data_IF_709088959552
#
_entry.id   IF_709088959552
#
_cell.length_a   1.000
_cell.length_b   1.000
_cell.length_c   1.000
_cell.angle_alpha   90.00
_cell.angle_beta   90.00
_cell.angle_gamma   90.00
#
_symmetry.space_group_name_H-M   'P 1'
#
loop_
_entity.id
_entity.type
_entity.pdbx_description
1 polymer ?
#
# COMPACT_ATOMS: atom_id res chain seq x y z
N UNK A 1 55.44 -6.07 -76.23
CA UNK A 1 53.66 -7.10 -76.18
C UNK A 1 53.27 -6.07 -74.55
N UNK A 2 52.36 -5.85 -74.23
CA UNK A 2 51.82 -5.05 -73.73
C UNK A 2 52.08 -5.40 -71.95
N UNK A 3 51.38 -4.02 -71.54
CA UNK A 3 51.98 -4.47 -69.54
C UNK A 3 50.39 -4.29 -69.43
N UNK A 4 50.14 -4.83 -68.43
CA UNK A 4 48.70 -4.88 -67.81
C UNK A 4 48.67 -4.64 -66.02
N UNK A 5 47.83 -3.17 -66.28
CA UNK A 5 47.91 -3.19 -64.95
C UNK A 5 46.91 -3.59 -64.28
N UNK A 6 46.99 -4.16 -63.34
CA UNK A 6 45.73 -4.95 -62.06
C UNK A 6 45.17 -3.20 -61.53
N UNK A 7 44.46 -2.88 -61.83
CA UNK A 7 43.68 -2.02 -60.78
C UNK A 7 42.52 -2.63 -59.75
N UNK A 8 43.31 -2.68 -58.69
CA UNK A 8 42.46 -3.06 -57.54
C UNK A 8 41.79 -2.07 -57.26
N UNK A 9 40.21 -2.27 -57.49
CA UNK A 9 38.79 -1.82 -57.31
C UNK A 9 38.47 -1.68 -55.67
N UNK A 10 38.79 -0.60 -54.91
CA UNK A 10 39.05 -0.98 -53.22
C UNK A 10 37.03 -0.70 -53.35
N UNK A 11 36.33 -1.41 -53.03
CA UNK A 11 34.90 -1.71 -52.88
C UNK A 11 34.61 -0.93 -51.80
N UNK A 12 34.54 0.78 -52.14
CA UNK A 12 34.29 1.37 -50.74
C UNK A 12 33.13 1.16 -50.55
N UNK A 13 32.65 0.19 -49.00
CA UNK A 13 31.43 0.06 -48.80
C UNK A 13 31.14 1.72 -48.42
N UNK A 14 30.02 2.12 -48.75
CA UNK A 14 29.44 3.32 -48.11
C UNK A 14 28.89 3.91 -46.79
N UNK A 15 30.38 3.98 -45.68
CA UNK A 15 29.78 4.43 -44.77
C UNK A 15 28.76 5.11 -44.65
N UNK A 16 27.63 4.62 -44.54
CA UNK A 16 26.14 5.66 -44.37
C UNK A 16 26.80 6.59 -43.40
N UNK A 17 27.01 7.69 -43.69
CA UNK A 17 26.83 9.19 -42.89
C UNK A 17 26.19 9.42 -42.26
N UNK A 18 25.71 8.73 -40.49
CA UNK A 18 24.93 8.97 -39.84
C UNK A 18 25.17 10.86 -39.93
N UNK A 19 23.87 10.89 -40.49
CA UNK A 19 23.43 11.86 -40.75
C UNK A 19 22.53 12.55 -38.71
N UNK A 20 23.43 12.73 -37.65
CA UNK A 20 23.05 13.15 -36.44
C UNK A 20 22.09 12.79 -35.96
N UNK A 21 21.14 12.02 -35.90
CA UNK A 21 19.92 11.61 -34.98
C UNK A 21 19.93 12.42 -33.73
N UNK A 22 19.72 13.89 -33.55
CA UNK A 22 20.15 14.60 -33.10
C UNK A 22 19.65 14.63 -31.38
N UNK A 23 18.06 14.14 -31.30
CA UNK A 23 17.19 14.52 -30.15
C UNK A 23 17.19 12.51 -30.26
N UNK A 24 17.81 11.85 -30.30
CA UNK A 24 17.80 10.39 -29.47
C UNK A 24 19.01 10.41 -28.17
N UNK A 25 18.37 9.77 -27.49
CA UNK A 25 19.21 9.09 -25.94
C UNK A 25 20.38 8.47 -26.77
N UNK A 26 21.39 8.60 -25.80
CA UNK A 26 22.76 7.51 -26.20
C UNK A 26 22.02 6.02 -26.95
N UNK A 27 21.09 5.59 -25.44
CA UNK A 27 20.44 4.46 -24.94
C UNK A 27 19.82 4.28 -26.51
N UNK A 28 18.93 5.01 -27.01
CA UNK A 28 18.03 5.17 -28.03
C UNK A 28 18.90 5.01 -29.84
N UNK A 29 19.89 5.36 -29.61
CA UNK A 29 20.69 5.73 -30.92
C UNK A 29 21.09 4.17 -30.82
N UNK A 30 22.07 3.49 -29.62
CA UNK A 30 22.58 2.15 -29.81
C UNK A 30 21.63 1.12 -29.99
N UNK A 31 20.33 1.47 -29.33
CA UNK A 31 18.98 0.92 -29.75
C UNK A 31 18.35 0.33 -31.53
N UNK A 32 18.19 1.60 -32.19
CA UNK A 32 18.14 2.14 -33.25
C UNK A 32 19.32 1.41 -34.39
N UNK A 33 20.79 1.79 -34.01
CA UNK A 33 21.40 1.16 -34.67
C UNK A 33 21.67 -0.62 -34.51
N UNK A 34 21.35 -1.27 -33.76
CA UNK A 34 21.13 -2.31 -33.28
C UNK A 34 19.56 -3.02 -33.99
N UNK A 35 18.44 -2.53 -34.13
CA UNK A 35 17.11 -2.88 -35.36
C UNK A 35 17.91 -2.69 -36.39
N UNK A 36 18.46 -1.89 -36.88
CA UNK A 36 19.01 -1.62 -38.32
C UNK A 36 19.81 -2.28 -38.89
N UNK A 37 20.57 -2.63 -37.69
CA UNK A 37 21.83 -3.99 -38.23
C UNK A 37 21.37 -5.48 -38.19
N UNK A 38 20.24 -5.83 -37.45
CA UNK A 38 19.56 -7.42 -37.27
C UNK A 38 18.42 -7.62 -37.93
N UNK A 39 18.49 -6.62 -38.74
CA UNK A 39 16.95 -7.01 -39.95
C UNK A 39 17.51 -5.69 -41.10
N UNK A 40 16.98 -7.10 -42.42
CA UNK A 40 16.71 -6.50 -43.93
C UNK A 40 15.93 -5.83 -43.65
N UNK A 41 14.48 -5.55 -42.61
CA UNK A 41 13.09 -5.24 -42.74
C UNK A 41 13.22 -4.57 -41.15
N UNK A 42 13.21 -3.68 -40.22
CA UNK A 42 12.68 -2.98 -39.27
C UNK A 42 11.26 -3.63 -39.08
N UNK A 43 11.05 -4.31 -38.07
CA UNK A 43 10.01 -5.06 -37.84
C UNK A 43 8.86 -4.10 -37.51
N UNK A 44 7.51 -3.81 -38.02
CA UNK A 44 6.54 -2.65 -37.57
C UNK A 44 6.12 -2.64 -36.21
N UNK A 45 6.73 -3.42 -35.15
CA UNK A 45 7.04 -3.73 -33.80
C UNK A 45 6.60 -2.13 -33.20
N UNK A 46 5.90 -1.86 -32.02
CA UNK A 46 6.00 -0.51 -31.75
C UNK A 46 7.00 -0.94 -30.21
N UNK A 47 7.73 0.38 -30.25
CA UNK A 47 8.39 0.62 -29.00
C UNK A 47 7.57 1.47 -28.04
N UNK A 48 8.18 1.70 -26.20
CA UNK A 48 7.31 2.26 -25.87
C UNK A 48 8.90 2.93 -25.68
N UNK A 49 8.40 4.74 -25.49
CA UNK A 49 9.49 5.95 -25.14
C UNK A 49 9.42 6.59 -24.17
N UNK A 50 10.01 7.70 -23.50
CA UNK A 50 9.72 9.32 -23.64
C UNK A 50 10.04 10.32 -24.54
N UNK A 51 9.44 10.97 -24.79
CA UNK A 51 9.93 12.45 -25.55
C UNK A 51 9.48 13.33 -25.08
N UNK A 52 10.55 14.24 -24.84
CA UNK A 52 10.45 15.67 -24.43
C UNK A 52 10.27 16.47 -25.37
N UNK A 53 9.38 17.66 -25.02
CA UNK A 53 9.24 18.18 -26.29
C UNK A 53 9.11 19.82 -25.69
N UNK A 54 9.18 20.92 -26.93
CA UNK A 54 9.31 22.05 -26.49
C UNK A 54 8.24 22.90 -26.35
N UNK A 55 7.06 21.94 -27.44
CA UNK A 55 5.53 22.62 -27.80
C UNK A 55 5.19 21.95 -27.91
N UNK A 56 3.66 21.70 -27.38
CA UNK A 56 2.23 21.12 -27.52
C UNK A 56 2.78 20.69 -29.41
N UNK A 57 2.87 21.19 -29.66
CA UNK A 57 2.16 20.75 -31.43
C UNK A 57 3.19 19.84 -31.67
N UNK A 58 4.39 19.06 -31.06
CA UNK A 58 5.06 18.02 -31.33
C UNK A 58 4.67 17.01 -31.52
N UNK A 59 3.38 16.53 -30.13
CA UNK A 59 2.50 15.51 -30.36
C UNK A 59 1.97 15.35 -30.98
N UNK A 60 1.15 16.14 -31.95
CA UNK A 60 -0.09 16.05 -33.24
C UNK A 60 1.04 15.80 -34.27
N UNK A 61 2.60 16.11 -34.26
CA UNK A 61 3.69 15.86 -35.36
C UNK A 61 4.04 14.47 -34.85
N UNK A 62 3.88 13.76 -33.84
CA UNK A 62 4.53 12.34 -33.64
C UNK A 62 3.64 11.75 -34.13
N UNK A 63 2.21 11.57 -33.78
CA UNK A 63 1.14 10.91 -34.02
C UNK A 63 0.62 10.64 -35.22
N UNK A 64 1.38 12.04 -36.37
CA UNK A 64 1.31 12.04 -37.63
C UNK A 64 2.55 10.92 -38.04
N UNK A 65 3.51 10.71 -37.73
CA UNK A 65 4.40 9.60 -37.54
C UNK A 65 4.19 8.44 -37.37
N UNK A 66 2.95 8.13 -37.09
CA UNK A 66 2.35 6.76 -36.42
C UNK A 66 2.43 6.58 -34.83
N UNK A 67 2.95 7.77 -34.41
CA UNK A 67 3.14 7.08 -32.60
C UNK A 67 1.78 7.21 -32.41
N UNK A 68 1.67 6.58 -31.05
CA UNK A 68 0.29 6.89 -30.32
C UNK A 68 0.92 7.58 -29.15
N UNK A 69 0.87 8.86 -28.84
CA UNK A 69 1.13 9.47 -27.30
C UNK A 69 -0.02 8.99 -26.22
N UNK A 70 0.44 9.01 -25.27
CA UNK A 70 -0.09 8.05 -23.72
C UNK A 70 -0.60 8.69 -23.41
N UNK A 71 0.36 9.03 -21.66
CA UNK A 71 0.26 9.99 -20.89
C UNK A 71 1.54 11.40 -21.27
N UNK A 72 0.88 12.08 -21.10
CA UNK A 72 1.86 13.77 -21.19
C UNK A 72 1.99 14.64 -20.21
N UNK A 73 3.19 14.63 -19.68
CA UNK A 73 3.46 15.57 -18.29
C UNK A 73 3.62 16.78 -19.20
N UNK A 74 4.39 17.94 -17.98
CA UNK A 74 4.81 19.21 -18.12
C UNK A 74 6.18 19.36 -18.89
N UNK A 75 6.46 19.19 -20.00
CA UNK A 75 7.94 19.39 -20.94
C UNK A 75 8.13 17.81 -21.62
N UNK A 76 7.45 16.27 -21.35
CA UNK A 76 7.68 15.62 -21.71
C UNK A 76 6.01 14.71 -22.08
N UNK A 77 6.03 13.56 -22.76
CA UNK A 77 5.28 12.64 -22.81
C UNK A 77 5.75 11.18 -22.77
N UNK A 78 4.77 10.20 -22.65
CA UNK A 78 5.18 8.90 -22.88
C UNK A 78 4.65 8.75 -24.43
N UNK A 79 4.86 7.85 -24.99
CA UNK A 79 4.29 7.20 -26.26
C UNK A 79 4.50 5.83 -26.74
N UNK A 80 3.62 5.81 -27.85
CA UNK A 80 4.39 4.01 -28.51
C UNK A 80 4.43 3.91 -29.78
N UNK A 81 5.61 3.99 -30.42
CA UNK A 81 6.20 4.33 -31.61
C UNK A 81 6.83 3.09 -32.59
N UNK A 82 6.11 3.45 -33.53
CA UNK A 82 6.91 2.41 -34.77
C UNK A 82 8.17 2.24 -34.82
N UNK A 83 9.07 1.25 -34.29
CA UNK A 83 10.37 1.03 -34.06
C UNK A 83 10.85 1.91 -35.33
N UNK A 84 10.08 1.81 -36.54
CA UNK A 84 11.08 2.33 -37.92
C UNK A 84 10.69 4.06 -37.81
N UNK A 85 9.89 4.63 -37.50
CA UNK A 85 9.45 5.97 -37.21
C UNK A 85 10.45 6.46 -36.19
N UNK A 86 10.72 5.58 -35.19
CA UNK A 86 11.48 6.68 -34.07
C UNK A 86 13.00 7.29 -34.78
N UNK A 87 13.73 6.86 -35.86
CA UNK A 87 14.81 7.85 -36.23
C UNK A 87 13.71 9.30 -36.58
N UNK A 88 12.99 8.99 -37.77
CA UNK A 88 12.47 10.28 -38.14
C UNK A 88 11.44 11.07 -37.25
N UNK A 89 11.07 10.79 -35.82
CA UNK A 89 10.74 11.19 -35.18
C UNK A 89 11.34 11.98 -34.55
N UNK A 90 12.48 11.65 -34.48
CA UNK A 90 13.32 12.69 -33.73
C UNK A 90 14.38 14.29 -34.16
N UNK A 91 13.53 14.07 -35.80
CA UNK A 91 13.76 14.89 -36.61
C UNK A 91 12.58 16.49 -36.46
N UNK A 92 11.60 15.62 -35.50
CA UNK A 92 10.45 16.34 -35.99
C UNK A 92 10.58 18.41 -34.58
N UNK A 93 10.47 18.86 -35.27
CA UNK A 93 10.77 20.51 -34.62
C UNK A 93 9.70 20.43 -33.58
N UNK A 94 10.57 20.65 -31.87
CA UNK A 94 9.80 20.73 -31.25
C UNK A 94 10.17 19.38 -30.45
N UNK A 95 10.28 18.16 -30.79
CA UNK A 95 11.01 17.52 -29.95
C UNK A 95 12.40 17.68 -29.38
N UNK A 96 12.37 17.45 -28.14
CA UNK A 96 14.11 17.84 -27.91
C UNK A 96 14.68 16.32 -27.59
N UNK A 97 14.20 15.67 -27.05
CA UNK A 97 14.94 13.92 -27.09
C UNK A 97 13.83 12.91 -26.63
N UNK A 98 13.85 11.35 -27.50
CA UNK A 98 13.46 10.49 -27.47
C UNK A 98 14.50 9.43 -26.66
N UNK A 99 13.68 8.84 -25.77
CA UNK A 99 14.24 8.02 -24.81
C UNK A 99 13.71 6.75 -24.58
N UNK A 100 14.12 5.54 -25.24
CA UNK A 100 13.26 4.48 -25.30
C UNK A 100 13.33 3.79 -23.92
N UNK A 101 12.11 3.00 -23.27
CA UNK A 101 11.25 2.93 -22.66
C UNK A 101 12.69 1.58 -22.01
N UNK A 102 13.14 1.34 -20.70
CA UNK A 102 14.26 0.56 -20.56
C UNK A 102 13.37 -0.24 -19.40
N UNK A 103 14.06 -1.42 -19.20
CA UNK A 103 13.77 -2.53 -18.64
C UNK A 103 13.73 -2.53 -16.93
N UNK A 104 12.63 -2.57 -15.95
CA UNK A 104 13.00 -2.15 -14.65
C UNK A 104 12.98 -3.89 -14.25
N UNK A 105 13.73 -3.46 -13.22
CA UNK A 105 14.41 -4.95 -12.40
C UNK A 105 12.72 -4.81 -11.31
N UNK A 106 12.43 -6.28 -10.61
CA UNK A 106 11.92 -6.12 -9.30
C UNK A 106 13.41 -6.53 -7.90
N UNK A 107 12.72 -5.84 -6.99
CA UNK A 107 13.67 -5.57 -6.01
C UNK A 107 13.21 -6.29 -4.72
N UNK A 108 13.26 -6.10 -3.77
CA UNK A 108 13.19 -7.28 -2.13
C UNK A 108 13.72 -8.62 -2.32
N UNK A 109 14.39 -9.05 -3.29
CA UNK A 109 15.09 -10.23 -3.44
C UNK A 109 16.02 -10.64 -2.56
N UNK A 110 16.94 -9.17 -2.03
CA UNK A 110 18.09 -9.42 -1.15
C UNK A 110 17.85 -8.96 0.59
N UNK A 111 16.93 -9.34 0.88
CA UNK A 111 16.52 -8.65 2.38
C UNK A 111 16.78 -9.41 3.15
N UNK A 112 16.97 -11.30 2.93
CA UNK A 112 17.24 -12.15 3.78
C UNK A 112 18.89 -11.95 4.02
N UNK A 113 19.47 -11.71 2.61
CA UNK A 113 20.96 -12.09 2.56
C UNK A 113 21.55 -10.39 3.32
N UNK A 114 21.03 -9.01 3.08
CA UNK A 114 21.18 -7.66 3.85
C UNK A 114 21.13 -8.14 5.25
N UNK A 115 20.16 -8.67 5.71
CA UNK A 115 20.05 -8.78 7.08
C UNK A 115 20.67 -9.97 7.84
N UNK A 116 21.66 -10.83 7.00
CA UNK A 116 22.38 -11.76 7.49
C UNK A 116 21.67 -13.30 8.62
N UNK A 117 20.22 -12.74 7.52
CA UNK A 117 19.07 -13.91 8.04
C UNK A 117 19.64 -15.15 7.67
N UNK A 118 20.42 -15.60 6.44
CA UNK A 118 20.88 -16.53 6.09
C UNK A 118 22.18 -17.40 6.85
N UNK A 119 22.99 -16.52 7.41
CA UNK A 119 24.23 -16.85 8.39
C UNK A 119 23.08 -17.14 9.66
N UNK A 120 22.41 -16.86 10.33
CA UNK A 120 21.47 -17.82 11.35
C UNK A 120 20.64 -18.18 10.82
N UNK A 121 20.40 -18.96 10.02
CA UNK A 121 19.74 -20.11 9.70
C UNK A 121 20.85 -21.05 9.11
N UNK A 122 22.08 -20.98 8.86
CA UNK A 122 23.36 -21.78 8.72
C UNK A 122 23.94 -21.99 10.15
N UNK A 123 23.85 -21.32 11.05
CA UNK A 123 24.21 -21.20 12.21
C UNK A 123 25.94 -20.59 12.33
N UNK A 124 25.89 -19.66 11.36
CA UNK A 124 27.52 -19.28 11.66
C UNK A 124 27.40 -18.30 12.53
N UNK A 125 28.76 -18.34 13.63
CA UNK A 125 29.08 -17.82 14.82
C UNK A 125 27.89 -17.61 16.08
N UNK A 126 26.99 -19.03 15.44
CA UNK A 126 25.50 -19.31 16.57
C UNK A 126 25.96 -20.70 16.94
N UNK A 127 25.48 -20.90 18.17
CA UNK A 127 25.66 -22.21 18.94
C UNK A 127 25.17 -23.72 18.04
N UNK A 128 24.13 -22.98 17.06
CA UNK A 128 23.39 -24.13 16.32
C UNK A 128 22.93 -23.35 15.01
N UNK A 129 22.08 -24.01 13.79
CA UNK A 129 21.30 -23.70 12.67
C UNK A 129 19.74 -22.86 13.30
N UNK A 130 19.44 -22.29 13.06
CA UNK A 130 17.89 -21.09 13.51
C UNK A 130 17.44 -21.08 12.12
N UNK A 131 16.46 -22.70 12.02
CA UNK A 131 15.36 -22.07 10.93
C UNK A 131 14.31 -22.16 11.00
N UNK A 132 13.84 -22.08 12.30
CA UNK A 132 11.97 -22.12 12.64
C UNK A 132 11.45 -23.03 12.94
N UNK A 133 12.14 -24.56 12.90
CA UNK A 133 11.97 -25.70 13.10
C UNK A 133 11.78 -25.85 14.49
N UNK A 134 10.49 -26.26 14.67
CA UNK A 134 9.83 -26.24 15.81
C UNK A 134 8.95 -25.60 16.54
N UNK A 135 8.81 -23.93 15.58
CA UNK A 135 8.23 -22.92 15.88
C UNK A 135 7.05 -23.04 15.17
N UNK A 136 5.69 -22.90 15.77
CA UNK A 136 4.76 -22.03 14.40
C UNK A 136 4.57 -20.45 14.32
N UNK A 137 4.34 -20.29 12.87
CA UNK A 137 4.30 -19.04 12.78
C UNK A 137 3.00 -18.99 11.90
N UNK A 138 3.05 -18.27 12.79
CA UNK A 138 1.16 -17.52 12.74
C UNK A 138 1.16 -16.11 11.62
N UNK A 139 0.26 -16.01 10.80
CA UNK A 139 0.30 -14.99 9.74
C UNK A 139 -1.79 -14.71 9.50
N UNK A 140 -1.75 -13.70 9.94
CA UNK A 140 -3.49 -13.06 9.46
C UNK A 140 -3.35 -11.97 8.89
N UNK A 141 -3.90 -12.44 7.60
CA UNK A 141 -4.11 -11.80 6.52
C UNK A 141 -4.86 -11.96 5.43
N UNK A 142 -4.98 -11.62 4.33
CA UNK A 142 -5.78 -11.80 2.70
C UNK A 142 -5.17 -12.05 1.97
N UNK A 143 -5.48 -13.23 0.68
CA UNK A 143 -5.01 -12.81 -0.21
C UNK A 143 -3.75 -14.22 -0.33
N UNK A 144 -4.39 -15.42 0.11
CA UNK A 144 -2.92 -16.18 0.83
C UNK A 144 -3.52 -17.36 -0.10
N UNK A 145 -2.53 -17.59 -1.35
CA UNK A 145 -2.78 -19.17 -1.82
C UNK A 145 -2.03 -19.80 -1.11
N UNK A 146 -3.36 -21.06 -0.78
CA UNK A 146 -2.66 -22.32 -0.22
C UNK A 146 -1.87 -23.54 -0.83
N UNK A 147 -1.89 -23.52 -1.82
CA UNK A 147 -1.19 -24.04 -2.56
C UNK A 147 0.23 -23.77 -3.14
N UNK A 148 0.54 -22.51 -2.75
CA UNK A 148 2.03 -21.99 -2.94
C UNK A 148 2.81 -22.51 -2.73
N UNK A 149 3.89 -22.71 -3.96
CA UNK A 149 5.33 -23.87 -3.81
C UNK A 149 6.05 -24.14 -2.68
N UNK A 150 5.94 -22.41 -1.92
CA UNK A 150 6.83 -21.50 -1.11
C UNK A 150 6.13 -22.09 0.40
N UNK A 151 5.17 -22.93 0.50
CA UNK A 151 4.33 -23.19 1.60
C UNK A 151 4.28 -24.89 1.77
N UNK A 152 5.25 -25.83 0.87
CA UNK A 152 5.61 -27.15 0.65
C UNK A 152 6.92 -26.67 1.57
N UNK A 153 6.85 -28.52 2.17
CA UNK A 153 8.72 -29.13 2.54
C UNK A 153 9.17 -29.49 1.13
N UNK A 154 9.86 -29.99 1.41
CA UNK A 154 11.30 -30.33 0.53
C UNK A 154 10.83 -31.65 0.14
N UNK A 155 9.64 -32.24 0.56
CA UNK A 155 9.00 -34.01 0.50
C UNK A 155 7.76 -33.21 -0.44
N UNK A 156 7.58 -31.92 -0.99
CA UNK A 156 6.25 -31.36 -1.66
C UNK A 156 4.81 -31.83 -0.24
N UNK A 157 5.39 -31.49 0.78
CA UNK A 157 4.25 -32.05 1.57
C UNK A 157 3.86 -30.32 2.18
N UNK A 158 2.51 -29.93 2.16
CA UNK A 158 2.07 -29.13 2.74
C UNK A 158 2.65 -28.40 4.41
N UNK A 159 3.15 -27.65 4.28
CA UNK A 159 3.51 -26.69 5.82
C UNK A 159 2.43 -26.14 6.52
N UNK A 160 1.46 -26.25 5.74
CA UNK A 160 0.41 -25.15 6.44
C UNK A 160 -0.65 -26.26 7.12
N UNK A 161 -0.19 -26.55 9.06
CA UNK A 161 -1.04 -27.09 9.29
C UNK A 161 -2.42 -26.89 9.58
N UNK A 162 -2.37 -25.58 9.97
CA UNK A 162 -4.30 -25.22 9.66
C UNK A 162 -4.00 -24.05 9.20
N UNK A 163 -5.74 -23.56 8.05
CA UNK A 163 -6.24 -23.01 8.09
C UNK A 163 -7.17 -22.72 8.80
N UNK A 164 -7.24 -20.83 9.06
CA UNK A 164 -8.54 -20.34 10.09
C UNK A 164 -9.23 -19.25 8.99
N UNK A 165 -10.77 -19.21 9.09
CA UNK A 165 -11.45 -18.79 8.21
C UNK A 165 -12.57 -17.87 9.26
N UNK A 166 -12.44 -16.61 9.52
CA UNK A 166 -13.25 -16.34 10.79
C UNK A 166 -14.94 -16.22 10.38
N UNK A 167 -15.13 -15.82 8.59
CA UNK A 167 -16.29 -15.92 7.93
C UNK A 167 -16.76 -16.84 7.16
N UNK A 168 -15.56 -18.03 6.81
CA UNK A 168 -16.56 -19.01 6.46
C UNK A 168 -17.05 -20.03 6.98
N UNK A 169 -18.35 -20.91 6.64
CA UNK A 169 -19.31 -22.00 7.38
C UNK A 169 -19.14 -22.74 6.79
N UNK A 170 -18.35 -23.56 5.77
CA UNK A 170 -18.07 -24.66 4.73
C UNK A 170 -17.22 -25.61 5.29
N UNK A 171 -16.12 -25.06 6.13
CA UNK A 171 -15.35 -26.03 7.48
C UNK A 171 -15.73 -26.27 8.45
N UNK A 172 -14.42 -27.02 9.26
CA UNK A 172 -14.96 -27.80 10.49
C UNK A 172 -14.80 -26.29 11.35
N UNK A 173 -16.15 -26.09 12.47
CA UNK A 173 -16.40 -25.04 12.93
C UNK A 173 -15.31 -25.39 14.46
N UNK A 174 -15.05 -23.82 14.16
CA UNK A 174 -14.39 -23.45 15.62
C UNK A 174 -14.27 -23.15 17.13
N UNK A 175 -14.22 -23.75 17.82
CA UNK A 175 -15.39 -23.67 19.27
C UNK A 175 -14.81 -22.25 19.93
N UNK A 176 -15.43 -21.45 20.23
CA UNK A 176 -15.15 -20.52 20.66
C UNK A 176 -14.90 -18.88 19.99
N UNK A 177 -15.01 -19.22 18.61
CA UNK A 177 -14.33 -18.26 17.61
C UNK A 177 -15.63 -18.74 16.44
N UNK A 178 -15.99 -17.84 15.78
CA UNK A 178 -16.91 -17.62 14.56
C UNK A 178 -16.11 -18.82 13.46
N UNK A 179 -16.29 -18.69 12.41
CA UNK A 179 -16.47 -19.28 11.18
C UNK A 179 -15.45 -20.74 11.14
N UNK A 180 -15.09 -20.93 10.01
CA UNK A 180 -14.29 -22.26 10.43
C UNK A 180 -12.68 -22.45 10.28
N UNK A 181 -12.48 -23.86 10.56
CA UNK A 181 -11.00 -24.20 10.20
C UNK A 181 -10.88 -25.50 9.23
N UNK A 182 -9.78 -25.37 8.51
CA UNK A 182 -9.42 -26.62 8.05
C UNK A 182 -7.96 -26.96 7.74
N UNK A 183 -7.40 -28.53 8.30
CA UNK A 183 -6.38 -29.01 8.59
C UNK A 183 -6.33 -30.26 7.53
N UNK A 184 -4.69 -30.51 7.28
CA UNK A 184 -4.38 -31.70 6.66
C UNK A 184 -5.01 -31.70 5.28
N UNK A 185 -5.67 -33.24 4.19
CA UNK A 185 -5.90 -32.84 3.15
C UNK A 185 -6.80 -31.83 2.65
N UNK A 186 -7.76 -31.21 3.41
CA UNK A 186 -8.84 -30.33 3.20
C UNK A 186 -7.76 -29.03 3.16
N UNK A 187 -6.51 -28.66 3.68
CA UNK A 187 -6.37 -27.06 3.00
C UNK A 187 -5.82 -27.33 1.49
N UNK A 188 -5.64 -28.41 0.94
CA UNK A 188 -5.26 -29.21 -0.20
C UNK A 188 -6.64 -28.63 -1.41
N UNK A 189 -7.62 -28.29 -0.97
CA UNK A 189 -8.86 -28.42 -1.61
C UNK A 189 -9.17 -26.84 -1.56
N UNK A 190 -8.34 -26.07 -0.76
CA UNK A 190 -8.50 -24.84 -0.64
C UNK A 190 -7.39 -24.00 -2.23
N UNK A 191 -7.79 -23.22 -2.69
CA UNK A 191 -7.18 -22.46 -3.60
C UNK A 191 -6.56 -21.09 -3.10
N UNK A 192 -7.67 -19.76 -3.11
CA UNK A 192 -6.67 -18.82 -2.36
C UNK A 192 -8.37 -18.27 -1.73
N UNK A 193 -8.47 -17.73 -0.28
CA UNK A 193 -9.45 -16.90 0.25
C UNK A 193 -10.03 -15.59 -0.79
N UNK A 194 -8.74 -14.39 -1.45
CA UNK A 194 -9.12 -13.07 -2.06
C UNK A 194 -8.23 -13.32 -3.40
N UNK A 195 -8.74 -12.52 -4.04
CA UNK A 195 -7.96 -11.99 -5.52
C UNK A 195 -7.39 -11.52 -5.62
N UNK A 196 -6.44 -11.33 -4.06
CA UNK A 196 -4.86 -10.60 -4.33
C UNK A 196 -3.93 -11.64 -3.42
N UNK A 197 -2.70 -10.84 -3.80
CA UNK A 197 -1.67 -11.99 -2.74
C UNK A 197 -1.11 -11.79 -1.61
N UNK A 198 -1.65 -10.49 -0.69
CA UNK A 198 -1.05 -9.63 0.40
C UNK A 198 -0.21 -10.62 1.24
N UNK A 199 -1.21 -11.62 2.30
CA UNK A 199 -1.00 -12.42 2.86
C UNK A 199 0.18 -13.83 2.35
N UNK A 200 -0.19 -13.94 0.85
CA UNK A 200 0.68 -15.01 0.25
C UNK A 200 2.21 -14.38 0.23
N UNK A 201 2.44 -13.20 -0.33
CA UNK A 201 3.76 -12.46 0.09
C UNK A 201 4.40 -12.28 1.37
N UNK A 202 3.52 -11.70 2.39
CA UNK A 202 3.63 -11.82 3.68
C UNK A 202 3.98 -13.19 4.28
N UNK A 203 3.89 -14.01 4.15
CA UNK A 203 3.76 -15.62 4.39
C UNK A 203 4.96 -15.96 3.84
N UNK A 204 5.24 -15.70 2.57
CA UNK A 204 6.81 -16.19 1.60
C UNK A 204 7.79 -15.19 2.57
N UNK A 205 7.37 -14.12 3.22
CA UNK A 205 8.87 -13.26 3.33
C UNK A 205 9.25 -14.13 4.88
N UNK A 206 8.08 -13.80 5.79
CA UNK A 206 8.53 -14.36 7.13
C UNK A 206 9.06 -16.53 6.86
N UNK A 207 8.38 -17.03 6.42
CA UNK A 207 8.49 -18.70 6.41
C UNK A 207 8.39 -19.39 5.41
N UNK A 208 8.27 -18.88 3.76
CA UNK A 208 8.56 -19.14 2.74
C UNK A 208 9.75 -20.51 2.33
N UNK A 209 9.32 -21.74 2.01
CA UNK A 209 10.61 -22.95 1.98
C UNK A 209 11.50 -21.92 0.72
N UNK A 210 12.49 -22.70 0.13
CA UNK A 210 13.34 -22.68 -0.79
C UNK A 210 13.08 -22.99 -1.82
N UNK A 211 12.33 -22.26 -2.90
CA UNK A 211 11.81 -21.96 -3.93
C UNK A 211 12.67 -21.09 -5.23
N UNK A 212 13.69 -21.85 -5.88
CA UNK A 212 14.35 -21.25 -6.81
C UNK A 212 15.48 -20.72 -5.57
N UNK A 213 16.05 -19.44 -6.25
CA UNK A 213 16.61 -18.54 -5.13
C UNK A 213 16.15 -18.16 -4.24
N UNK A 214 14.83 -18.02 -4.02
CA UNK A 214 14.27 -17.48 -2.71
C UNK A 214 13.72 -18.31 -1.37
N UNK A 215 13.98 -17.29 -0.42
CA UNK A 215 13.72 -18.56 1.08
C UNK A 215 13.14 -17.49 1.76
N UNK A 216 12.07 -17.36 2.84
CA UNK A 216 11.69 -16.86 3.74
C UNK A 216 12.83 -17.06 4.89
N UNK A 217 12.54 -16.19 5.89
CA UNK A 217 13.25 -15.66 7.37
C UNK A 217 13.39 -17.23 8.09
N UNK A 218 11.82 -17.66 8.27
CA UNK A 218 12.03 -19.18 8.91
C UNK A 218 11.15 -20.15 8.25
N UNK A 219 12.21 -20.71 7.17
CA UNK A 219 11.73 -21.60 6.14
C UNK A 219 11.71 -23.10 6.38
N UNK A 220 11.62 -23.39 7.84
CA UNK A 220 11.24 -24.95 8.73
C UNK A 220 10.00 -24.97 10.10
N UNK A 221 9.34 -23.29 9.92
CA UNK A 221 8.29 -23.21 10.64
C UNK A 221 7.35 -23.78 10.40
N UNK A 222 6.30 -24.06 11.22
CA UNK A 222 4.71 -24.95 11.10
C UNK A 222 4.08 -23.71 10.67
N UNK A 223 3.78 -23.76 9.69
CA UNK A 223 2.49 -22.50 9.11
C UNK A 223 1.22 -22.50 9.45
N UNK A 224 0.55 -21.73 10.35
CA UNK A 224 -0.66 -21.66 10.89
C UNK A 224 -1.15 -20.43 10.13
N UNK A 225 -2.44 -19.89 9.40
CA UNK A 225 -2.68 -19.02 8.50
C UNK A 225 -4.41 -18.71 9.12
N UNK A 226 -4.59 -17.30 9.37
CA UNK A 226 -5.73 -17.09 9.53
C UNK A 226 -6.15 -16.09 8.07
N UNK A 227 -6.83 -16.78 7.21
CA UNK A 227 -7.14 -16.13 6.20
C UNK A 227 -8.55 -15.16 6.12
N UNK A 228 -8.25 -13.85 5.93
CA UNK A 228 -9.11 -13.00 6.22
C UNK A 228 -10.08 -13.01 5.28
N UNK A 229 -9.75 -13.13 4.12
CA UNK A 229 -10.56 -12.21 2.48
C UNK A 229 -10.76 -11.06 2.93
N UNK A 230 -12.63 -11.28 2.17
CA UNK A 230 -12.93 -9.86 2.36
C UNK A 230 -13.02 -8.91 4.17
N UNK A 231 -13.28 -10.42 4.55
CA UNK A 231 -13.62 -9.83 6.19
C UNK A 231 -12.22 -8.97 7.13
N UNK A 232 -11.93 -8.12 6.63
CA UNK A 232 -10.78 -7.13 7.15
C UNK A 232 -11.21 -6.29 8.33
N UNK A 233 -11.23 -7.04 9.48
CA UNK A 233 -11.84 -5.88 10.92
C UNK A 233 -11.17 -6.52 11.68
N UNK A 234 -10.96 -5.39 12.39
CA UNK A 234 -10.82 -5.42 14.36
C UNK A 234 -10.52 -6.72 14.84
N UNK A 235 -11.92 -7.00 14.54
CA UNK A 235 -12.58 -8.43 15.56
C UNK A 235 -11.61 -9.62 15.02
N UNK A 236 -11.86 -9.36 14.14
CA UNK A 236 -11.23 -10.73 12.80
C UNK A 236 -10.15 -11.19 12.89
N UNK A 237 -9.22 -9.71 13.15
CA UNK A 237 -7.75 -9.89 13.36
C UNK A 237 -7.55 -10.34 14.87
N UNK A 238 -8.28 -9.72 15.91
CA UNK A 238 -8.31 -10.52 17.20
C UNK A 238 -8.54 -11.83 17.50
N UNK A 239 -9.36 -12.49 16.70
CA UNK A 239 -9.85 -13.92 16.48
C UNK A 239 -8.94 -15.29 15.84
N UNK A 240 -8.51 -14.45 14.95
CA UNK A 240 -6.85 -14.85 14.34
C UNK A 240 -5.93 -15.26 14.81
N UNK A 241 -5.48 -13.94 15.77
CA UNK A 241 -4.30 -14.16 16.42
C UNK A 241 -4.76 -15.31 17.95
N UNK A 242 -5.51 -15.03 18.28
CA UNK A 242 -6.40 -15.92 19.37
C UNK A 242 -5.97 -16.86 18.52
N UNK A 243 -6.79 -18.03 17.54
CA UNK A 243 -7.01 -19.42 16.93
C UNK A 243 -5.43 -20.12 16.99
N UNK A 244 -4.71 -18.34 16.43
CA UNK A 244 -3.35 -19.09 16.50
C UNK A 244 -2.28 -19.38 17.86
N UNK A 245 -2.59 -18.81 18.50
CA UNK A 245 -2.01 -19.03 19.67
C UNK A 245 -2.53 -19.73 20.52
N UNK A 246 -4.29 -20.22 20.09
CA UNK A 246 -4.64 -21.76 21.07
C UNK A 246 -4.01 -22.63 20.51
N UNK A 247 -3.56 -22.96 19.05
CA UNK A 247 -3.21 -23.82 18.14
C UNK A 247 -2.22 -23.89 18.49
N UNK A 248 -1.08 -22.89 18.81
CA UNK A 248 0.28 -23.59 19.31
C UNK A 248 0.70 -23.91 20.60
N UNK A 249 -0.31 -23.31 21.77
CA UNK A 249 -0.82 -24.08 22.82
C UNK A 249 -0.72 -25.75 23.11
N UNK A 250 -2.12 -26.06 22.43
CA UNK A 250 -2.42 -26.82 22.04
C UNK A 250 -1.70 -28.72 21.48
N UNK A 251 -0.34 -27.71 20.78
CA UNK A 251 1.13 -28.33 20.02
C UNK A 251 2.16 -28.15 21.13
N UNK A 252 1.78 -27.62 22.24
CA UNK A 252 2.85 -27.28 23.01
C UNK A 252 4.56 -26.44 22.33
N UNK A 253 3.69 -25.57 21.24
CA UNK A 253 5.16 -25.18 20.59
C UNK A 253 5.46 -23.73 20.77
N UNK A 254 6.40 -23.00 20.41
CA UNK A 254 6.67 -21.66 20.59
C UNK A 254 5.90 -20.66 19.12
N UNK A 255 5.51 -19.82 19.68
CA UNK A 255 4.56 -18.74 18.15
C UNK A 255 5.21 -17.26 18.62
N UNK A 256 5.18 -17.19 16.84
CA UNK A 256 5.60 -15.87 16.37
C UNK A 256 4.58 -15.14 15.44
N UNK A 257 3.31 -14.53 15.64
CA UNK A 257 2.61 -14.08 14.76
C UNK A 257 2.91 -12.73 14.17
N UNK A 258 2.67 -12.84 12.58
CA UNK A 258 2.86 -11.65 11.66
C UNK A 258 1.61 -11.36 11.55
N UNK A 259 1.27 -9.92 12.11
CA UNK A 259 0.12 -8.83 11.62
C UNK A 259 0.75 -7.78 10.69
N UNK A 260 0.78 -8.27 9.03
CA UNK A 260 0.70 -6.96 8.08
C UNK A 260 -0.37 -5.80 7.68
N UNK A 261 -1.04 -5.65 8.98
CA UNK A 261 -2.64 -5.09 8.51
C UNK A 261 -2.53 -3.64 9.69
N UNK A 262 -3.45 -2.54 9.54
CA UNK A 262 -3.03 -1.53 10.64
C UNK A 262 -4.44 -0.35 10.38
N UNK A 263 -5.07 0.05 10.94
CA UNK A 263 -5.86 1.31 11.10
C UNK A 263 -5.46 2.35 11.62
N UNK A 264 -6.45 3.58 12.05
CA UNK A 264 -6.14 4.69 12.61
C UNK A 264 -6.78 5.29 13.94
N UNK A 265 -8.24 3.98 13.80
CA UNK A 265 -8.95 4.21 14.77
C UNK A 265 -8.20 3.41 16.70
N UNK A 266 -9.17 5.07 17.27
CA UNK A 266 -8.78 4.19 18.27
C UNK A 266 -7.37 5.27 19.02
N UNK A 267 -7.39 5.04 20.58
CA UNK A 267 -6.81 6.20 21.07
C UNK A 267 -4.79 5.96 21.16
N UNK A 268 -4.43 5.61 20.20
CA UNK A 268 -3.22 5.38 20.26
C UNK A 268 -2.03 5.42 21.35
N UNK A 269 -2.36 4.55 22.45
CA UNK A 269 -2.25 4.80 23.60
C UNK A 269 -2.19 2.76 24.50
N UNK A 270 -2.53 2.53 23.67
CA UNK A 270 -2.61 0.66 24.54
C UNK A 270 -3.57 0.67 25.01
N UNK A 271 -4.74 1.57 25.42
CA UNK A 271 -5.55 0.95 25.34
C UNK A 271 -7.38 0.94 24.72
N UNK A 272 -6.47 0.47 23.19
CA UNK A 272 -7.73 0.21 22.45
C UNK A 272 -7.92 -1.39 22.65
N UNK A 273 -9.23 -1.77 22.43
CA UNK A 273 -9.69 -3.19 22.14
C UNK A 273 -8.91 -4.10 21.62
N UNK A 274 -8.27 -3.68 20.11
CA UNK A 274 -7.42 -4.73 19.92
C UNK A 274 -5.67 -4.67 20.59
N UNK A 275 -5.30 -3.49 20.89
CA UNK A 275 -3.82 -3.75 21.75
C UNK A 275 -4.12 -4.22 23.08
N UNK A 276 -5.56 -4.15 24.08
CA UNK A 276 -5.79 -5.02 24.96
C UNK A 276 -5.79 -6.13 24.71
N UNK A 277 -6.38 -6.53 23.62
CA UNK A 277 -6.81 -8.01 23.14
C UNK A 277 -5.28 -8.76 23.04
N UNK A 278 -4.52 -8.53 21.95
CA UNK A 278 -3.09 -8.58 21.72
C UNK A 278 -2.11 -8.66 23.53
N UNK A 279 -2.44 -7.89 23.83
CA UNK A 279 -1.64 -7.92 25.46
C UNK A 279 -1.83 -9.42 26.44
N UNK A 280 -3.22 -9.54 26.50
CA UNK A 280 -3.85 -10.60 27.03
C UNK A 280 -3.33 -11.96 26.39
N UNK A 281 -3.64 -12.08 25.35
CA UNK A 281 -3.05 -13.28 24.65
C UNK A 281 -1.92 -13.76 24.64
N UNK A 282 -0.85 -12.38 24.74
CA UNK A 282 0.29 -12.70 24.67
C UNK A 282 1.05 -12.79 26.00
N UNK A 283 0.17 -12.50 27.08
CA UNK A 283 0.40 -12.75 28.41
C UNK A 283 -0.39 -14.32 29.04
N UNK A 284 -1.32 -14.43 28.24
CA UNK A 284 -2.15 -15.77 28.67
C UNK A 284 -1.69 -16.98 28.03
N UNK A 285 -0.75 -17.05 26.83
CA UNK A 285 0.11 -18.04 26.12
C UNK A 285 1.71 -17.30 26.30
N UNK A 286 1.82 -17.63 27.30
CA UNK A 286 3.57 -17.35 27.67
C UNK A 286 4.67 -17.27 26.68
N UNK A 287 4.56 -17.96 25.22
CA UNK A 287 5.49 -18.14 24.52
C UNK A 287 4.83 -17.40 23.12
N UNK A 288 4.01 -16.59 22.98
CA UNK A 288 3.27 -15.94 21.61
C UNK A 288 4.30 -14.63 21.42
N UNK A 289 4.83 -14.45 20.51
CA UNK A 289 4.95 -12.97 20.18
C UNK A 289 4.40 -12.65 19.18
N UNK A 290 3.79 -11.31 19.11
CA UNK A 290 2.60 -10.63 18.50
C UNK A 290 3.54 -9.84 17.74
N UNK A 291 3.80 -9.78 16.23
CA UNK A 291 4.46 -8.67 15.09
C UNK A 291 4.05 -7.70 14.38
N UNK A 292 3.68 -6.16 14.93
CA UNK A 292 2.84 -5.25 14.21
C UNK A 292 3.80 -4.47 12.78
N UNK A 293 3.17 -4.64 11.42
CA UNK A 293 3.41 -3.23 10.76
C UNK A 293 2.86 -1.99 11.59
N UNK A 294 4.07 -1.41 11.34
CA UNK A 294 3.74 0.36 11.79
C UNK A 294 3.06 1.11 10.82
N UNK A 295 2.31 0.78 9.87
CA UNK A 295 2.00 1.96 8.66
C UNK A 295 2.39 2.06 7.72
N UNK A 296 1.91 2.05 6.29
CA UNK A 296 2.36 2.96 5.06
C UNK A 296 2.08 4.68 5.18
N UNK A 297 1.52 5.31 6.62
CA UNK A 297 1.46 6.60 6.57
C UNK A 297 2.13 7.68 7.11
N UNK A 298 3.86 7.38 6.97
CA UNK A 298 4.98 8.11 7.35
C UNK A 298 4.42 9.63 7.02
N UNK A 299 4.41 9.46 5.56
CA UNK A 299 4.27 10.92 4.57
C UNK A 299 3.24 11.13 4.66
N UNK A 300 1.92 10.65 5.25
CA UNK A 300 0.63 11.41 4.85
C UNK A 300 0.20 12.54 6.01
N UNK A 301 -0.33 13.98 6.06
CA UNK A 301 -1.17 14.41 6.49
C UNK A 301 -2.07 14.33 7.50
N UNK A 302 -1.95 13.38 8.30
CA UNK A 302 -3.23 12.37 8.41
C UNK A 302 -3.63 12.85 10.26
N UNK A 303 -2.40 12.97 10.50
CA UNK A 303 -2.04 13.15 12.08
C UNK A 303 -1.97 14.45 12.30
N UNK A 304 -2.51 14.74 14.05
CA UNK A 304 -2.06 16.32 14.33
C UNK A 304 -1.81 16.46 15.67
N UNK A 305 -1.16 17.10 16.60
CA UNK A 305 -1.44 17.07 17.74
C UNK A 305 -0.81 18.27 18.30
N UNK A 306 -1.26 19.16 19.55
CA UNK A 306 -1.18 20.89 20.00
C UNK A 306 -2.04 20.79 21.34
N UNK A 307 -1.18 20.69 21.92
CA UNK A 307 -1.87 21.32 23.52
C UNK A 307 -2.48 22.94 23.46
N UNK A 308 -3.84 22.49 24.12
CA UNK A 308 -4.90 23.67 23.67
C UNK A 308 -5.21 23.65 25.09
N UNK A 309 -5.86 24.99 25.92
CA UNK A 309 -6.50 25.38 26.63
C UNK A 309 -7.07 27.29 26.88
N UNK A 310 -7.87 27.30 27.21
CA UNK A 310 -8.38 28.57 27.28
C UNK A 310 -8.78 29.07 25.52
N UNK A 311 -8.27 30.41 25.26
CA UNK A 311 -7.97 30.71 24.37
C UNK A 311 -7.47 30.26 22.97
N UNK A 312 -6.71 28.98 23.50
CA UNK A 312 -5.80 28.35 22.48
C UNK A 312 -6.49 27.24 21.95
N UNK A 313 -6.77 27.63 20.24
CA UNK A 313 -7.67 26.73 19.65
C UNK A 313 -6.32 25.45 18.65
N UNK A 314 -7.18 24.21 18.04
CA UNK A 314 -6.37 23.54 16.87
C UNK A 314 -7.62 23.92 15.89
N UNK A 315 -7.31 24.47 15.01
CA UNK A 315 -8.47 24.49 13.86
C UNK A 315 -7.57 23.65 12.52
N UNK A 316 -8.20 23.18 11.65
CA UNK A 316 -8.20 22.25 10.29
C UNK A 316 -9.20 21.88 9.27
N UNK A 317 -9.11 21.97 8.16
CA UNK A 317 -9.94 21.57 6.86
C UNK A 317 -9.87 20.50 6.40
N UNK A 318 -11.06 19.76 6.25
CA UNK A 318 -11.35 18.49 5.44
C UNK A 318 -10.83 18.27 4.20
N UNK A 319 -9.70 17.30 3.84
CA UNK A 319 -9.20 17.29 2.71
C UNK A 319 -10.41 16.65 1.31
N UNK A 320 -11.17 15.50 2.42
CA UNK A 320 -12.07 15.28 1.45
C UNK A 320 -13.55 15.64 2.24
N UNK A 321 -15.23 15.90 1.35
CA UNK A 321 -15.91 15.74 2.30
C UNK A 321 -16.51 14.39 2.81
N UNK A 322 -15.78 13.25 2.07
CA UNK A 322 -15.76 12.19 2.89
C UNK A 322 -14.90 11.80 3.72
N UNK A 323 -15.36 11.59 5.25
CA UNK A 323 -14.37 11.57 5.89
C UNK A 323 -14.68 11.16 7.27
N UNK A 324 -13.38 10.48 8.02
CA UNK A 324 -13.55 10.22 9.35
C UNK A 324 -12.31 10.49 10.12
N UNK A 325 -12.69 11.09 11.50
CA UNK A 325 -12.06 11.80 12.46
C UNK A 325 -11.94 11.13 13.80
N UNK A 326 -11.03 10.87 14.25
CA UNK A 326 -10.74 10.34 15.50
C UNK A 326 -9.97 11.58 16.35
N UNK A 327 -10.65 12.40 17.63
CA UNK A 327 -10.06 13.18 18.11
C UNK A 327 -9.87 12.80 19.66
N UNK A 328 -8.65 12.56 20.15
CA UNK A 328 -8.52 12.35 21.35
C UNK A 328 -7.61 13.32 22.61
N UNK A 329 -8.38 13.03 23.55
CA UNK A 329 -7.29 13.61 24.70
C UNK A 329 -6.48 12.78 25.06
N UNK A 330 -5.25 13.46 26.53
CA UNK A 330 -4.57 12.79 27.35
C UNK A 330 -4.91 12.46 28.78
N UNK A 331 -6.48 13.12 28.37
CA UNK A 331 -6.86 13.23 29.95
C UNK A 331 -8.35 13.02 30.32
N UNK A 332 -8.82 13.47 31.21
CA UNK A 332 -10.31 13.35 31.28
C UNK A 332 -10.84 13.97 31.15
N UNK A 333 -10.33 15.47 30.57
CA UNK A 333 -10.95 17.00 30.66
C UNK A 333 -11.58 17.19 29.18
N UNK A 334 -12.96 17.69 29.71
CA UNK A 334 -13.51 17.82 28.36
C UNK A 334 -12.50 18.79 27.42
N UNK A 335 -13.22 18.40 26.18
CA UNK A 335 -12.75 19.28 25.34
C UNK A 335 -14.37 19.54 23.83
N UNK A 336 -14.39 20.65 22.88
CA UNK A 336 -15.55 20.59 22.22
C UNK A 336 -14.98 21.08 20.76
N UNK A 337 -15.60 20.74 19.94
CA UNK A 337 -15.33 21.11 18.05
C UNK A 337 -16.13 22.55 17.86
N UNK A 338 -16.20 22.75 16.89
CA UNK A 338 -16.84 23.84 16.38
C UNK A 338 -16.93 23.37 14.61
N UNK A 339 -17.83 23.72 14.13
CA UNK A 339 -17.94 23.10 12.48
C UNK A 339 -18.08 24.23 11.58
N UNK A 340 -17.12 24.36 11.27
CA UNK A 340 -16.98 25.97 10.02
C UNK A 340 -17.35 25.34 8.67
N UNK A 341 -18.15 26.06 7.63
CA UNK A 341 -17.77 26.52 6.48
C UNK A 341 -16.92 27.55 5.74
N UNK A 342 -16.35 26.95 5.27
CA UNK A 342 -15.04 27.65 4.40
C UNK A 342 -15.25 27.54 3.30
N UNK A 343 -14.94 28.93 2.41
CA UNK A 343 -15.36 28.97 1.35
C UNK A 343 -14.26 29.28 0.67
N UNK A 344 -12.95 28.66 -0.32
CA UNK A 344 -12.09 28.28 -0.94
C UNK A 344 -11.49 28.81 -2.34
N UNK A 345 -12.67 29.67 -2.79
CA UNK A 345 -12.58 31.15 -3.52
C UNK A 345 -12.69 32.41 -3.05
N UNK A 346 -13.27 32.50 -1.83
CA UNK A 346 -12.76 34.01 -1.08
C UNK A 346 -12.72 33.47 0.31
N UNK A 347 -11.18 32.61 0.62
CA UNK A 347 -10.20 32.52 1.77
C UNK A 347 -11.20 32.98 2.77
N UNK A 348 -12.35 32.20 3.59
CA UNK A 348 -12.67 32.74 4.68
C UNK A 348 -13.63 31.77 5.04
N UNK A 349 -14.24 31.92 6.44
CA UNK A 349 -15.16 31.31 7.07
C UNK A 349 -16.30 31.68 7.05
N UNK A 350 -16.93 31.31 6.66
CA UNK A 350 -18.53 31.20 6.21
C UNK A 350 -19.52 31.10 7.08
N UNK A 351 -19.35 30.51 7.99
CA UNK A 351 -20.25 29.93 8.83
C UNK A 351 -19.94 29.25 10.13
N UNK A 352 -19.92 29.20 11.34
CA UNK A 352 -18.71 28.73 12.36
C UNK A 352 -20.27 28.37 13.01
N UNK A 353 -20.92 26.85 13.92
CA UNK A 353 -21.23 27.11 15.22
C UNK A 353 -20.84 27.23 16.06
N UNK A 354 -21.65 27.25 17.17
CA UNK A 354 -21.22 27.16 18.61
C UNK A 354 -20.52 26.03 18.98
N UNK A 355 -19.50 26.12 20.11
CA UNK A 355 -18.76 25.30 20.44
C UNK A 355 -19.68 23.70 20.50
N UNK A 356 -19.65 22.50 20.22
CA UNK A 356 -20.33 21.52 20.40
C UNK A 356 -20.16 20.45 21.53
N UNK A 357 -20.48 20.19 22.36
CA UNK A 357 -20.64 19.24 23.98
C UNK A 357 -21.38 17.84 23.82
N UNK A 358 -21.76 17.95 23.22
CA UNK A 358 -22.82 16.59 22.61
C UNK A 358 -23.04 16.09 21.61
N UNK A 359 -23.17 14.97 21.10
CA UNK A 359 -23.90 14.32 19.70
C UNK A 359 -24.32 14.93 19.01
N UNK A 360 -24.34 15.89 17.65
CA UNK A 360 -24.69 16.49 16.79
C UNK A 360 -25.04 16.20 15.37
N UNK A 361 -26.28 15.88 14.45
CA UNK A 361 -25.82 15.78 13.51
C UNK A 361 -25.88 16.80 12.49
N UNK A 362 -25.43 17.04 11.69
CA UNK A 362 -25.55 18.27 10.65
C UNK A 362 -26.04 17.84 9.04
N UNK A 363 -26.91 18.26 8.26
CA UNK A 363 -26.97 18.12 7.28
C UNK A 363 -28.02 19.40 5.65
N UNK A 364 -27.96 19.16 4.72
CA UNK A 364 -28.63 20.34 4.22
C UNK A 364 -29.47 21.32 4.80
N UNK A 365 -30.73 20.85 5.74
CA UNK A 365 -31.51 21.47 6.05
C UNK A 365 -31.11 21.98 7.17
N UNK A 366 -30.03 21.98 8.09
CA UNK A 366 -29.41 22.59 9.23
C UNK A 366 -30.14 23.87 9.64
N UNK A 367 -29.45 25.00 8.59
CA UNK A 367 -29.43 26.06 8.72
C UNK A 367 -29.34 26.07 7.21
N UNK A 368 -29.49 28.03 6.55
CA UNK A 368 -29.08 28.56 5.64
C UNK A 368 -27.90 28.52 4.95
N UNK A 369 -26.77 28.30 5.61
CA UNK A 369 -25.55 28.07 5.41
C UNK A 369 -25.33 26.80 4.91
N UNK A 370 -25.80 26.19 5.63
CA UNK A 370 -25.45 24.49 4.80
C UNK A 370 -26.79 24.07 3.83
N UNK A 371 -27.66 24.52 3.69
CA UNK A 371 -28.45 24.98 2.33
C UNK A 371 -27.89 24.83 1.43
N UNK A 372 -27.12 25.84 1.57
CA UNK A 372 -25.87 26.81 0.45
C UNK A 372 -25.29 25.92 -0.04
N UNK A 373 -24.64 25.27 1.06
CA UNK A 373 -23.23 24.84 0.85
C UNK A 373 -23.05 23.45 0.38
N UNK A 374 -23.98 22.41 1.29
CA UNK A 374 -24.42 21.08 1.04
C UNK A 374 -25.48 20.81 -0.14
N UNK A 375 -24.91 19.32 -0.52
CA UNK A 375 -25.92 18.76 -1.65
C UNK A 375 -26.77 17.98 -1.32
N UNK A 376 -25.78 16.92 -0.08
CA UNK A 376 -26.51 16.18 -0.06
C UNK A 376 -25.71 15.09 1.29
N UNK A 377 -26.34 14.26 2.22
CA UNK A 377 -25.37 13.29 3.24
C UNK A 377 -25.36 14.36 4.22
N UNK A 378 -24.45 13.76 5.08
CA UNK A 378 -24.47 14.14 6.82
C UNK A 378 -23.28 14.35 7.28
N UNK A 379 -23.04 15.26 8.23
CA UNK A 379 -21.89 15.07 9.47
C UNK A 379 -22.59 14.83 10.46
N UNK A 380 -21.39 13.79 11.36
CA UNK A 380 -22.33 13.47 12.52
C UNK A 380 -21.10 13.37 13.72
N UNK A 381 -21.34 14.29 14.55
CA UNK A 381 -20.30 14.29 15.76
C UNK A 381 -20.97 13.66 17.12
N UNK A 382 -19.75 12.77 17.33
CA UNK A 382 -20.03 11.68 18.54
C UNK A 382 -18.94 12.12 19.81
N UNK A 383 -19.20 12.43 20.88
CA UNK A 383 -18.65 12.34 22.11
C UNK A 383 -18.68 11.12 22.69
N UNK A 384 -17.62 10.51 23.29
CA UNK A 384 -17.07 9.41 24.19
C UNK A 384 -16.31 10.11 25.23
N UNK A 385 -15.72 8.05 25.83
CA UNK A 385 -14.37 8.70 26.75
C UNK A 385 -13.96 6.84 26.43
N UNK A 386 -12.61 6.87 26.72
CA UNK A 386 -12.14 5.69 26.77
C UNK A 386 -12.77 4.47 28.01
N UNK A 387 -13.02 3.52 28.08
CA UNK A 387 -13.70 2.75 29.20
C UNK A 387 -12.68 2.77 30.19
N UNK A 388 -11.39 2.79 29.95
CA UNK A 388 -10.53 2.25 30.96
C UNK A 388 -9.86 3.29 31.48
N UNK A 389 -9.05 4.59 30.54
CA UNK A 389 -8.59 5.60 31.41
C UNK A 389 -9.01 6.67 31.62
N UNK A 390 -10.80 7.03 30.73
CA UNK A 390 -11.70 8.21 31.00
C UNK A 390 -11.32 8.95 30.02
N UNK A 391 -9.91 8.84 29.14
CA UNK A 391 -9.57 9.88 28.47
C UNK A 391 -10.67 10.12 27.11
N UNK A 392 -10.99 11.69 27.07
CA UNK A 392 -11.91 12.22 26.49
C UNK A 392 -11.99 11.93 24.94
N UNK A 393 -12.55 11.52 24.21
CA UNK A 393 -12.68 11.30 22.52
C UNK A 393 -13.78 12.32 22.09
N UNK A 394 -13.74 12.91 20.74
CA UNK A 394 -14.72 13.14 19.66
C UNK A 394 -14.57 12.56 18.53
N UNK A 395 -15.35 11.60 17.90
CA UNK A 395 -15.27 10.93 16.70
C UNK A 395 -16.70 12.09 15.74
N UNK A 396 -15.70 11.81 14.30
CA UNK A 396 -16.60 12.71 13.55
C UNK A 396 -16.48 11.97 12.12
N UNK A 397 -17.67 11.62 11.56
CA UNK A 397 -17.91 11.31 10.56
C UNK A 397 -18.48 12.47 9.20
N UNK A 398 -18.38 12.25 8.26
CA UNK A 398 -18.91 13.54 7.27
C UNK A 398 -18.92 12.26 5.80
N UNK A 399 -20.15 12.01 5.30
CA UNK A 399 -20.71 11.94 3.96
C UNK A 399 -21.42 12.41 2.85
N UNK A 400 -20.91 14.00 3.61
CA UNK A 400 -21.67 14.75 2.43
C UNK A 400 -20.82 15.32 1.75
N UNK A 401 -21.60 15.80 0.38
CA UNK A 401 -21.21 16.36 -0.76
C UNK A 401 -21.34 17.38 -0.81
N UNK A 402 -20.38 17.93 -0.63
CA UNK A 402 -20.18 19.60 -0.84
C UNK A 402 -20.12 20.43 -1.94
N UNK A 403 -21.02 21.59 -2.37
CA UNK A 403 -21.04 22.61 -3.16
C UNK A 403 -19.67 23.34 -3.34
N UNK A 404 -19.01 22.93 -4.25
CA UNK A 404 -18.30 24.24 -5.02
C UNK A 404 -18.46 25.47 -4.70
N UNK A 405 -17.61 26.26 -4.13
CA UNK A 405 -16.37 26.10 -3.78
C UNK A 405 -16.25 25.70 -1.78
N UNK A 406 -17.33 25.39 -0.90
CA UNK A 406 -17.24 24.98 0.07
C UNK A 406 -16.22 24.06 0.58
N UNK A 407 -16.06 24.29 2.14
CA UNK A 407 -14.85 22.98 2.69
C UNK A 407 -15.76 22.73 4.08
N UNK A 408 -15.30 21.81 4.82
CA UNK A 408 -15.94 21.22 6.06
C UNK A 408 -14.32 21.52 6.99
N UNK A 409 -14.67 22.43 7.76
CA UNK A 409 -13.62 22.97 8.98
C UNK A 409 -13.75 22.52 10.34
N UNK A 410 -12.46 22.49 10.85
CA UNK A 410 -13.12 21.79 12.00
C UNK A 410 -12.19 22.54 13.10
N UNK A 411 -12.63 23.16 14.40
CA UNK A 411 -11.76 24.16 15.21
C UNK A 411 -12.35 23.44 17.03
N UNK A 412 -11.14 22.62 17.72
CA UNK A 412 -11.28 22.48 18.88
C UNK A 412 -10.81 23.59 19.60
N UNK A 413 -11.49 22.91 20.91
CA UNK A 413 -11.44 24.08 21.81
C UNK A 413 -11.59 23.43 23.35
N UNK A 414 -10.66 23.78 24.22
CA UNK A 414 -10.43 22.95 25.42
C UNK A 414 -10.43 24.50 26.56
N UNK A 415 -11.28 23.94 27.51
CA UNK A 415 -11.39 25.14 29.01
C UNK A 415 -10.36 25.17 29.53
N UNK A 416 -9.72 23.68 29.65
CA UNK A 416 -8.04 23.49 30.85
C UNK A 416 -7.26 23.25 29.97
N UNK A 417 -6.34 22.79 30.16
CA UNK A 417 -4.97 22.27 29.38
C UNK A 417 -5.34 20.98 28.96
N UNK A 418 -5.00 20.51 27.51
CA UNK A 418 -5.22 19.36 27.40
C UNK A 418 -4.13 18.99 26.22
N UNK A 419 -3.73 17.59 26.01
CA UNK A 419 -2.32 17.48 24.96
C UNK A 419 -3.72 16.57 23.67
N UNK A 420 -4.05 17.57 22.62
CA UNK A 420 -5.13 17.06 21.65
C UNK A 420 -4.40 16.38 20.45
N UNK A 421 -4.45 15.29 20.22
CA UNK A 421 -4.43 14.38 19.44
C UNK A 421 -5.50 14.37 18.19
N UNK A 422 -5.95 14.51 16.85
CA UNK A 422 -6.24 14.30 16.18
C UNK A 422 -5.80 13.32 14.56
N UNK A 423 -6.62 12.53 14.23
CA UNK A 423 -6.04 11.20 13.42
C UNK A 423 -7.10 11.43 12.29
N UNK A 424 -7.42 11.48 11.02
CA UNK A 424 -7.72 11.29 10.20
C UNK A 424 -7.99 9.60 9.54
N UNK A 425 -9.21 8.53 9.67
CA UNK A 425 -9.37 6.91 9.47
C UNK A 425 -9.35 6.93 8.20
N UNK A 426 -10.42 7.51 7.31
CA UNK A 426 -10.67 7.05 6.59
C UNK A 426 -9.82 6.82 4.88
N UNK A 427 -8.34 7.13 5.22
CA UNK A 427 -7.20 6.82 4.23
C UNK A 427 -6.93 5.52 4.16
N UNK A 428 -6.99 4.70 5.60
CA UNK A 428 -6.71 3.29 5.37
C UNK A 428 -6.99 2.43 4.85
N UNK A 429 -8.22 2.94 4.33
CA UNK A 429 -8.82 1.93 3.21
C UNK A 429 -8.97 1.62 2.18
N UNK A 430 -7.60 2.16 1.37
CA UNK A 430 -7.39 3.26 -0.35
C UNK A 430 -6.00 2.24 -0.71
N UNK A 431 -5.92 0.91 -0.12
CA UNK A 431 -4.60 -0.19 -0.53
C UNK A 431 -5.21 -1.08 -1.41
#
# INVERSE_FOLDING_TARGET
MKKTFFLVLALLVPLATFASVKQLSPATKIWLERQQSQSQQIDDTTTEAFVSFSSPDALDKLERKGAKVNAVFDGFCTVSIPANAVGEASDIHGVNMIDISHRVHLLTDSVSSSTHARMVNEGVNLPQSYTGKGVVLGVVDTGIDFNHRAFLDSNLKNRIARVYMPHDNTGKPVEGLPGSEYAGDDILNLKYDAKETHGTHTTGIAGGSIVNAYRGMAPDAELVLCALGDALTEVNVVNGVQYIAQYAASVGKPCVINLSLGNHDGPHDGNGFMSRAFDEIAQRYRNVIIVLAAGNEGYAPLYMRKTISGSQTLATILSDSEAEVDAWSNNTKPFGVKILLYNSNNPAIVYTTDCLKADTTFNLNTNDYFAQAVRSGKLSVSFGKNDVTGHTRIYLTSDMRMKSPYKIGLEYQADEEIDLRVWECSQASSF
#
